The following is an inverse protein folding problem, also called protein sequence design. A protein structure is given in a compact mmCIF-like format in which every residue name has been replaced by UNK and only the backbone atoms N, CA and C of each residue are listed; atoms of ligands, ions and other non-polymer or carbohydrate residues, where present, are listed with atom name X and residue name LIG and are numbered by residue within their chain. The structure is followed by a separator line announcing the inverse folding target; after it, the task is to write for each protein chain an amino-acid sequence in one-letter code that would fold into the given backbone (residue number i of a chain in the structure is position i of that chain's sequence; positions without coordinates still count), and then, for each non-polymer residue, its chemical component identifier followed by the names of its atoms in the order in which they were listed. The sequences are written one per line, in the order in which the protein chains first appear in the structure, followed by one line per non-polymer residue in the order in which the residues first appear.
data_IF_749387139126
#
_entry.id   IF_749387139126
#
_cell.length_a   1.000
_cell.length_b   1.000
_cell.length_c   1.000
_cell.angle_alpha   90.00
_cell.angle_beta   90.00
_cell.angle_gamma   90.00
#
_symmetry.space_group_name_H-M   'P 1'
#
loop_
_entity.id
_entity.type
_entity.pdbx_description
1 polymer ?
#
# COMPACT_ATOMS: atom_id res chain seq x y z
N UNK A 1 -5.83 4.69 11.17
CA UNK A 1 -4.53 3.71 11.54
C UNK A 1 -4.69 2.93 10.31
N UNK A 2 -3.08 3.04 10.01
CA UNK A 2 -2.64 2.14 8.94
C UNK A 2 -1.84 0.94 9.17
N UNK A 3 -1.66 0.59 10.50
CA UNK A 3 -0.72 -0.36 10.92
C UNK A 3 -0.54 -1.57 10.72
N UNK A 4 -1.70 -2.23 10.18
CA UNK A 4 -1.81 -3.33 9.58
C UNK A 4 -1.45 -3.93 7.90
N UNK A 5 -1.28 -2.55 7.05
CA UNK A 5 -1.33 -3.00 5.89
C UNK A 5 0.32 -2.44 4.95
N UNK A 6 1.01 -2.82 6.07
CA UNK A 6 3.04 -2.52 5.74
C UNK A 6 3.01 -3.66 5.57
N UNK A 7 2.62 -5.05 6.12
CA UNK A 7 3.18 -6.08 5.73
C UNK A 7 2.02 -7.18 4.74
N UNK A 8 0.99 -6.31 4.86
CA UNK A 8 0.00 -7.34 3.39
C UNK A 8 0.43 -7.00 2.21
N UNK A 9 0.39 -8.14 1.61
CA UNK A 9 0.35 -7.83 -0.11
C UNK A 9 -1.00 -7.18 -0.83
N UNK A 10 -1.09 -6.24 -0.77
CA UNK A 10 -2.16 -5.39 -1.67
C UNK A 10 -2.13 -5.73 -2.98
N UNK A 11 -3.36 -6.39 -4.12
CA UNK A 11 -3.15 -6.56 -4.59
C UNK A 11 -4.56 -5.22 -5.31
N UNK A 12 -4.17 -4.79 -6.92
CA UNK A 12 -4.92 -3.84 -7.08
C UNK A 12 -6.58 -3.76 -7.16
N UNK A 13 -7.21 -4.73 -6.79
CA UNK A 13 -8.57 -5.14 -6.27
C UNK A 13 -8.42 -4.56 -4.88
N UNK A 14 -7.70 -4.93 -4.34
CA UNK A 14 -8.21 -4.43 -2.91
C UNK A 14 -7.30 -2.60 -2.68
N UNK A 15 -6.82 -1.91 -3.23
CA UNK A 15 -6.46 -1.10 -3.40
C UNK A 15 -7.19 0.32 -4.02
N UNK A 16 -8.36 -0.35 -5.10
CA UNK A 16 -9.26 -0.24 -5.74
C UNK A 16 -10.97 -0.11 -4.88
N UNK A 17 -10.70 -0.99 -3.60
CA UNK A 17 -11.98 -1.23 -2.41
C UNK A 17 -11.77 -0.12 -1.42
N UNK A 18 -10.27 -0.28 -0.95
CA UNK A 18 -10.12 0.95 -0.07
C UNK A 18 -10.46 2.53 -0.55
N UNK A 19 -9.85 2.84 -1.76
CA UNK A 19 -10.27 3.86 -2.35
C UNK A 19 -12.00 4.22 -2.54
N UNK A 20 -12.31 2.93 -2.83
CA UNK A 20 -14.39 3.20 -2.76
C UNK A 20 -14.36 3.42 -1.20
N UNK A 21 -13.72 3.01 0.27
CA UNK A 21 -14.30 3.46 1.16
C UNK A 21 -14.02 4.55 1.93
N UNK A 22 -12.73 5.18 1.09
CA UNK A 22 -12.29 6.18 1.84
C UNK A 22 -13.13 7.25 0.97
N UNK A 23 -13.40 7.47 0.03
CA UNK A 23 -14.77 8.47 -0.51
C UNK A 23 -15.80 8.16 0.01
N UNK A 24 -16.43 7.18 0.36
CA UNK A 24 -17.54 6.56 1.25
C UNK A 24 -17.74 7.39 2.81
N UNK A 25 -16.74 7.30 3.54
CA UNK A 25 -16.29 7.62 4.41
C UNK A 25 -16.30 9.25 4.50
N UNK A 26 -15.64 9.94 3.58
CA UNK A 26 -15.43 11.17 3.20
C UNK A 26 -16.62 12.00 2.82
N UNK A 27 -17.64 11.41 1.92
CA UNK A 27 -18.56 11.94 1.59
C UNK A 27 -19.70 11.57 3.39
N UNK A 28 -19.67 10.31 4.00
CA UNK A 28 -20.55 10.58 5.19
C UNK A 28 -20.22 11.45 6.17
N UNK A 29 -18.91 11.87 5.95
CA UNK A 29 -18.59 13.00 7.36
C UNK A 29 -19.07 14.64 6.90
N UNK A 30 -19.07 14.83 5.05
CA UNK A 30 -19.42 15.93 4.49
C UNK A 30 -20.89 15.90 4.37
N UNK A 31 -21.32 15.21 4.46
CA UNK A 31 -23.16 14.85 4.78
C UNK A 31 -23.33 14.70 3.14
N UNK A 32 -22.83 14.49 1.85
CA UNK A 32 -22.71 14.52 0.60
C UNK A 32 -23.45 13.13 0.27
N UNK A 33 -24.88 13.44 -0.25
CA UNK A 33 -25.70 12.57 -0.58
C UNK A 33 -25.22 12.35 -1.90
N UNK A 34 -25.88 11.23 -2.56
CA UNK A 34 -25.80 10.86 -4.12
C UNK A 34 -26.69 12.14 -5.00
N UNK A 35 -27.50 12.67 -4.16
CA UNK A 35 -28.72 13.67 -4.75
C UNK A 35 -27.56 15.14 -5.19
N UNK A 36 -26.52 15.04 -4.73
CA UNK A 36 -25.77 16.07 -4.84
C UNK A 36 -25.11 16.45 -6.03
N UNK A 37 -24.64 15.31 -6.67
CA UNK A 37 -24.34 14.81 -7.57
C UNK A 37 -22.65 15.57 -7.94
N UNK A 38 -22.04 15.39 -6.41
CA UNK A 38 -20.74 16.19 -6.56
C UNK A 38 -19.31 15.60 -7.20
N UNK A 39 -18.66 15.50 -7.69
CA UNK A 39 -17.42 14.87 -8.74
C UNK A 39 -16.40 14.33 -7.11
N UNK A 40 -15.91 13.47 -7.25
CA UNK A 40 -14.74 12.74 -6.22
C UNK A 40 -14.04 13.71 -5.91
N UNK A 41 -13.27 14.41 -7.26
CA UNK A 41 -12.41 15.28 -7.08
C UNK A 41 -12.16 16.15 -6.18
N UNK A 42 -13.88 16.46 -6.16
CA UNK A 42 -14.02 17.97 -5.25
C UNK A 42 -14.27 17.66 -3.93
N UNK A 43 -14.84 16.56 -3.82
CA UNK A 43 -14.91 16.02 -2.10
C UNK A 43 -13.49 15.50 -1.70
N UNK A 44 -12.62 15.25 -2.38
CA UNK A 44 -11.12 14.97 -1.92
C UNK A 44 -10.44 16.01 -1.68
N UNK A 45 -10.44 17.46 -2.57
CA UNK A 45 -10.00 18.47 -2.44
C UNK A 45 -10.43 19.66 -1.58
N UNK A 46 -12.30 19.38 -0.95
CA UNK A 46 -12.61 20.28 0.08
C UNK A 46 -12.34 19.08 1.22
N UNK A 47 -12.05 18.02 1.25
CA UNK A 47 -11.07 17.30 2.59
C UNK A 47 -10.10 17.25 2.59
N UNK A 48 -9.19 18.21 1.96
CA UNK A 48 -7.85 18.06 1.88
C UNK A 48 -6.75 16.83 2.00
N UNK A 49 -7.68 15.49 1.65
CA UNK A 49 -6.97 14.21 1.70
C UNK A 49 -5.98 13.74 0.61
N UNK A 50 -4.79 14.04 0.63
CA UNK A 50 -4.52 12.35 -0.29
C UNK A 50 -4.50 11.45 -0.74
N UNK A 51 -4.17 10.34 -1.69
CA UNK A 51 -4.88 9.33 -2.19
C UNK A 51 -4.89 8.06 -0.87
N UNK A 52 -5.93 7.27 -0.16
CA UNK A 52 -5.00 6.76 0.24
C UNK A 52 -3.86 5.33 0.00
N UNK A 53 -3.81 5.29 -1.55
CA UNK A 53 -3.51 4.60 -1.89
C UNK A 53 -1.95 4.79 -1.68
N UNK A 54 -1.85 6.00 -2.15
CA UNK A 54 -0.44 6.68 -1.72
C UNK A 54 0.11 6.74 -0.63
N UNK A 55 -0.58 6.89 0.60
CA UNK A 55 -0.35 6.68 2.00
C UNK A 55 -0.23 5.66 1.99
N UNK A 56 -0.84 3.85 1.87
CA UNK A 56 -0.33 2.80 2.04
C UNK A 56 0.89 2.43 1.43
N UNK A 57 0.93 2.89 0.19
CA UNK A 57 2.22 2.98 -0.49
C UNK A 57 3.95 3.84 0.31
N UNK A 58 3.24 4.67 0.95
CA UNK A 58 4.70 5.33 1.88
C UNK A 58 4.60 4.60 2.81
N UNK A 59 3.60 4.25 3.79
CA UNK A 59 3.88 3.36 4.69
C UNK A 59 4.46 1.69 4.55
N UNK A 60 4.25 1.53 3.04
CA UNK A 60 4.80 0.25 3.14
C UNK A 60 6.32 0.62 2.97
N UNK A 61 6.36 1.29 2.21
CA UNK A 61 7.98 2.22 1.76
C UNK A 61 8.82 2.31 3.07
N UNK A 62 8.08 3.12 4.12
CA UNK A 62 8.86 3.01 5.32
C UNK A 62 9.26 2.02 6.41
N UNK A 63 8.38 1.14 5.81
CA UNK A 63 8.74 -0.33 7.10
C UNK A 63 9.35 -1.16 5.79
N UNK A 64 9.55 -1.42 4.93
CA UNK A 64 10.39 -2.06 4.21
C UNK A 64 12.03 -1.05 4.42
N UNK A 65 12.14 0.02 4.47
CA UNK A 65 13.26 0.83 4.44
C UNK A 65 13.69 0.39 6.14
N UNK A 66 12.78 0.04 7.36
CA UNK A 66 13.09 0.19 8.33
C UNK A 66 13.74 -1.42 8.66
N UNK A 67 13.20 -2.40 8.30
CA UNK A 67 13.40 -3.57 8.19
C UNK A 67 15.08 -4.00 7.82
N UNK A 68 14.61 -2.78 6.31
CA UNK A 68 16.89 -2.81 5.86
C UNK A 68 17.78 -2.30 7.40
N UNK A 69 17.18 -1.58 7.86
CA UNK A 69 18.21 -0.46 8.43
C UNK A 69 18.56 -1.75 10.11
N UNK A 70 17.26 -2.63 10.45
CA UNK A 70 17.79 -3.69 11.18
C UNK A 70 18.59 -4.80 10.81
N UNK A 71 18.42 -5.43 9.58
CA UNK A 71 19.32 -6.17 9.12
C UNK A 71 20.77 -5.80 9.09
N UNK A 72 20.55 -4.28 8.58
CA UNK A 72 22.10 -3.35 8.20
C UNK A 72 22.57 -3.68 9.71
N UNK A 73 22.04 -3.33 10.96
CA UNK A 73 22.82 -3.12 12.29
C UNK A 73 22.95 -5.23 12.82
N UNK A 74 22.25 -5.67 12.42
CA UNK A 74 22.20 -6.86 13.08
C UNK A 74 23.65 -7.78 12.62
N UNK A 75 24.42 -7.26 11.21
CA UNK A 75 25.37 -7.21 10.39
C UNK A 75 26.53 -6.62 11.06
N UNK A 76 26.75 -6.02 12.34
CA UNK A 76 27.35 -4.73 12.66
C UNK A 76 27.61 -5.55 14.07
N UNK A 77 27.63 -6.94 15.18
CA UNK A 77 28.73 -7.32 16.18
C UNK A 77 29.06 -8.37 15.72
N UNK A 78 30.17 -9.34 16.45
CA UNK A 78 31.31 -9.21 16.30
C UNK A 78 31.91 -10.55 15.96
N UNK A 79 32.48 -10.98 14.54
CA UNK A 79 33.78 -12.19 14.71
C UNK A 79 33.39 -13.54 14.93
N UNK A 80 33.11 -13.92 13.77
CA UNK A 80 32.89 -15.80 13.91
C UNK A 80 31.95 -16.59 13.33
N UNK A 81 30.85 -16.14 13.19
CA UNK A 81 29.67 -17.03 12.43
C UNK A 81 29.35 -17.04 11.19
N UNK A 82 29.52 -18.36 10.86
CA UNK A 82 29.52 -18.54 9.43
C UNK A 82 27.93 -18.22 8.58
N UNK A 83 28.18 -17.56 7.47
CA UNK A 83 27.03 -17.40 6.71
C UNK A 83 25.96 -18.97 6.31
N UNK A 84 24.96 -18.71 7.07
CA UNK A 84 23.82 -19.83 6.55
C UNK A 84 23.04 -18.92 6.12
N UNK A 85 22.93 -19.12 4.33
CA UNK A 85 21.89 -18.60 3.33
C UNK A 85 20.33 -18.93 3.85
N UNK A 86 19.46 -18.45 4.05
CA UNK A 86 17.89 -18.87 3.76
C UNK A 86 17.21 -17.59 2.97
N UNK A 87 17.10 -17.86 1.61
CA UNK A 87 16.20 -17.56 0.82
C UNK A 87 15.25 -16.66 0.83
N UNK A 88 14.48 -15.59 0.98
CA UNK A 88 13.66 -15.49 -0.14
C UNK A 88 14.32 -14.20 -0.91
N UNK A 89 14.18 -14.43 -2.30
CA UNK A 89 13.52 -13.07 -2.98
C UNK A 89 12.50 -12.73 -3.41
N UNK A 90 11.82 -11.52 -2.32
CA UNK A 90 10.55 -11.07 -2.56
C UNK A 90 11.02 -10.14 -3.86
N UNK A 91 10.95 -10.65 -5.15
CA UNK A 91 11.37 -9.94 -6.47
C UNK A 91 10.82 -10.55 -7.81
N UNK A 92 10.12 -11.86 -7.06
CA UNK A 92 9.49 -12.88 -9.00
C UNK A 92 7.76 -12.85 -8.44
N UNK A 93 7.51 -12.24 -8.13
CA UNK A 93 5.67 -12.13 -8.53
C UNK A 93 4.74 -10.97 -8.88
N UNK A 94 5.14 -10.65 -9.83
CA UNK A 94 4.04 -9.68 -10.62
C UNK A 94 3.74 -10.91 -11.73
N UNK A 95 2.98 -11.07 -11.89
CA UNK A 95 2.71 -11.46 -13.23
C UNK A 95 2.21 -10.50 -14.06
N UNK A 96 2.72 -9.53 -14.75
CA UNK A 96 1.84 -8.96 -15.81
C UNK A 96 1.13 -9.82 -16.69
N UNK A 97 -0.76 -10.20 -16.62
CA UNK A 97 -0.96 -10.74 -17.80
C UNK A 97 -1.79 -9.50 -18.35
N UNK A 98 -0.98 -8.76 -19.62
CA UNK A 98 -1.31 -8.54 -20.91
C UNK A 98 -1.21 -9.58 -21.87
N UNK A 99 -2.64 -9.63 -22.41
CA UNK A 99 -2.74 -10.46 -23.97
C UNK A 99 -3.93 -11.58 -23.87
N UNK A 100 -4.82 -11.06 -24.27
CA UNK A 100 -5.78 -11.89 -24.77
C UNK A 100 -6.12 -13.35 -25.76
N UNK A 101 -6.53 -13.94 -25.99
CA UNK A 101 -6.98 -14.77 -27.16
C UNK A 101 -8.37 -15.55 -27.03
N UNK A 102 -8.87 -15.48 -28.27
CA UNK A 102 -10.59 -15.22 -28.96
C UNK A 102 -10.53 -16.63 -29.00
N UNK A 103 -12.12 -17.13 -28.65
CA UNK A 103 -12.58 -18.32 -28.66
C UNK A 103 -13.93 -18.12 -28.33
#
# INVERSE_FOLDING_TARGET
MLYGLETVSLRKRQESELEVAELKMLRFSLGVTRLDRIRNEYIRGTAHVGRLGDKVREARLRWFGHVQRRDIMECELPSGAVAVRSLVPVAAAIPEHSGGHWK
#
